data_IF_620177316720
#
_entry.id   IF_620177316720
#
_cell.length_a   1.000
_cell.length_b   1.000
_cell.length_c   1.000
_cell.angle_alpha   90.00
_cell.angle_beta   90.00
_cell.angle_gamma   90.00
#
_symmetry.space_group_name_H-M   'P 1'
#
loop_
_entity.id
_entity.type
_entity.pdbx_description
1 polymer ?
#
# COMPACT_ATOMS: atom_id res chain seq x y z
N UNK A 1 -22.24 -13.50 10.41
CA UNK A 1 -23.48 -12.34 10.38
C UNK A 1 -23.77 -11.85 11.53
N UNK A 2 -23.98 -13.08 12.99
CA UNK A 2 -24.51 -12.74 14.29
C UNK A 2 -23.35 -11.59 14.97
N UNK A 3 -22.28 -12.14 15.07
CA UNK A 3 -21.41 -11.38 15.56
C UNK A 3 -20.82 -9.84 15.09
N UNK A 4 -20.97 -10.09 13.72
CA UNK A 4 -20.94 -8.67 13.08
C UNK A 4 -22.18 -7.97 13.22
N UNK A 5 -22.95 -8.02 13.12
CA UNK A 5 -25.18 -7.16 13.84
C UNK A 5 -24.77 -7.08 15.13
N UNK A 6 -24.14 -7.89 15.92
CA UNK A 6 -24.19 -7.89 17.86
C UNK A 6 -23.24 -6.32 17.80
N UNK A 7 -21.72 -6.64 17.21
CA UNK A 7 -20.40 -5.19 17.01
C UNK A 7 -21.03 -4.24 16.89
N UNK A 8 -21.85 -4.08 15.70
CA UNK A 8 -22.15 -3.45 15.20
C UNK A 8 -23.55 -2.45 15.01
N UNK A 9 -24.27 -3.17 16.83
CA UNK A 9 -25.46 -2.89 16.66
C UNK A 9 -26.59 -2.70 16.30
N UNK A 10 -26.22 -3.41 14.87
CA UNK A 10 -27.85 -3.29 14.00
C UNK A 10 -27.92 -4.55 14.34
N UNK A 11 -29.69 -4.60 13.78
CA UNK A 11 -30.34 -6.54 13.76
C UNK A 11 -29.55 -7.19 12.88
N UNK A 12 -29.78 -8.49 12.76
CA UNK A 12 -28.85 -9.73 11.19
C UNK A 12 -29.36 -9.51 10.45
N UNK A 13 -31.23 -8.75 10.61
CA UNK A 13 -31.55 -9.09 9.24
C UNK A 13 -31.29 -7.50 8.51
N UNK A 14 -31.05 -6.63 8.89
CA UNK A 14 -30.58 -5.33 8.66
C UNK A 14 -29.20 -5.90 7.63
N UNK A 15 -28.30 -6.81 8.44
CA UNK A 15 -26.95 -7.08 7.02
C UNK A 15 -27.71 -7.83 6.07
N UNK A 16 -28.49 -8.34 6.30
CA UNK A 16 -28.88 -9.27 5.16
C UNK A 16 -29.49 -8.62 3.94
N UNK A 17 -30.19 -7.38 4.38
CA UNK A 17 -31.03 -6.72 3.35
C UNK A 17 -29.50 -5.83 2.08
N UNK A 18 -28.35 -5.86 3.28
CA UNK A 18 -27.45 -5.21 2.16
C UNK A 18 -26.04 -6.08 1.83
N UNK A 19 -26.21 -7.02 2.36
CA UNK A 19 -25.06 -8.18 2.20
C UNK A 19 -25.85 -9.39 1.41
N UNK A 20 -25.05 -10.63 0.67
CA UNK A 20 -25.55 -11.56 0.71
C UNK A 20 -24.75 -12.98 1.79
N UNK A 21 -24.13 -12.31 2.33
CA UNK A 21 -23.19 -13.13 3.92
C UNK A 21 -21.66 -12.51 4.02
N UNK A 22 -21.04 -12.43 4.95
CA UNK A 22 -19.65 -12.38 5.33
C UNK A 22 -18.96 -11.83 4.36
N UNK A 23 -18.68 -12.72 3.02
CA UNK A 23 -17.96 -12.67 2.15
C UNK A 23 -18.36 -11.28 0.99
N UNK A 24 -19.01 -11.02 0.52
CA UNK A 24 -19.71 -9.66 0.51
C UNK A 24 -19.42 -8.64 1.42
N UNK A 25 -19.75 -8.19 2.57
CA UNK A 25 -19.29 -7.31 3.64
C UNK A 25 -17.52 -7.21 3.35
N UNK A 26 -16.93 -8.16 3.37
CA UNK A 26 -15.01 -8.37 2.83
C UNK A 26 -15.03 -7.34 2.01
N UNK A 27 -15.34 -8.09 0.80
CA UNK A 27 -15.28 -7.64 -0.59
C UNK A 27 -15.28 -6.02 -0.48
N UNK A 28 -16.36 -5.43 0.08
CA UNK A 28 -16.87 -3.97 -0.06
C UNK A 28 -15.56 -3.05 1.12
N UNK A 29 -15.17 -4.08 1.84
CA UNK A 29 -14.27 -3.32 3.26
C UNK A 29 -12.56 -3.31 2.06
N UNK A 30 -12.63 -4.53 1.56
CA UNK A 30 -11.18 -4.20 0.35
C UNK A 30 -11.75 -3.19 -0.64
N UNK A 31 -12.49 -2.63 -1.11
CA UNK A 31 -12.81 -2.17 -2.26
C UNK A 31 -12.84 -0.73 -1.86
N UNK A 32 -13.17 -0.69 0.04
CA UNK A 32 -12.71 0.84 0.35
C UNK A 32 -11.68 1.33 0.85
N UNK A 33 -10.88 0.41 1.20
CA UNK A 33 -9.18 -0.11 1.51
C UNK A 33 -8.46 -0.24 -0.06
N UNK A 34 -8.77 -0.39 -0.65
CA UNK A 34 -8.24 0.25 -2.45
C UNK A 34 -8.71 1.54 -2.70
N UNK A 35 -9.59 2.38 -2.22
CA UNK A 35 -9.85 3.49 -2.74
C UNK A 35 -9.32 4.55 -1.68
N UNK A 36 -8.84 4.14 -0.26
CA UNK A 36 -8.26 5.04 0.41
C UNK A 36 -6.71 4.76 0.21
N UNK A 37 -6.55 3.81 -0.22
CA UNK A 37 -4.92 3.56 -1.28
C UNK A 37 -4.86 4.59 -2.55
N UNK A 38 -5.66 4.58 -3.31
CA UNK A 38 -5.13 5.21 -4.36
C UNK A 38 -5.48 6.69 -4.13
N UNK A 39 -6.28 7.57 -3.36
CA UNK A 39 -6.48 8.19 -2.64
C UNK A 39 -5.36 9.24 -1.76
N UNK A 40 -4.63 8.45 -1.32
CA UNK A 40 -3.57 8.59 -0.47
C UNK A 40 -2.18 8.43 -1.68
N UNK A 41 -2.20 7.59 -2.72
CA UNK A 41 -1.35 7.75 -3.71
C UNK A 41 -1.50 9.18 -4.39
N UNK A 42 -2.67 9.04 -4.78
CA UNK A 42 -2.63 10.67 -5.42
C UNK A 42 -2.50 11.74 -4.98
N UNK A 43 -2.82 11.90 -3.35
CA UNK A 43 -2.51 13.49 -2.72
C UNK A 43 -0.25 13.56 -2.78
N UNK A 44 0.03 12.13 -2.39
CA UNK A 44 1.15 11.76 -2.48
C UNK A 44 2.34 12.00 -3.69
N UNK A 45 1.37 11.76 -4.97
CA UNK A 45 1.65 12.38 -6.54
C UNK A 45 1.51 13.96 -6.92
N UNK A 46 0.35 14.50 -5.97
CA UNK A 46 0.44 16.01 -6.32
C UNK A 46 0.86 17.02 -5.30
N UNK A 47 1.28 16.22 -4.14
CA UNK A 47 1.78 16.90 -3.01
C UNK A 47 3.18 17.85 -3.34
N UNK A 48 3.70 19.08 -2.99
CA UNK A 48 4.87 20.24 -3.23
C UNK A 48 6.05 19.68 -2.43
N UNK A 49 5.32 18.55 -1.85
CA UNK A 49 6.80 18.11 -0.47
C UNK A 49 7.91 17.60 -1.36
N UNK A 50 9.02 17.81 -0.61
CA UNK A 50 10.24 17.43 -0.88
C UNK A 50 10.14 15.75 -1.50
N UNK A 51 11.10 15.33 -2.53
CA UNK A 51 10.79 14.10 -3.53
C UNK A 51 10.41 13.14 -2.34
N UNK A 52 11.54 13.46 -1.18
CA UNK A 52 11.56 11.97 0.14
C UNK A 52 10.54 11.99 0.50
N UNK A 53 9.93 12.63 1.19
CA UNK A 53 8.34 12.81 1.75
C UNK A 53 7.53 12.23 0.79
N UNK A 54 7.27 12.40 -0.63
CA UNK A 54 6.49 12.26 -1.44
C UNK A 54 6.53 10.55 -1.70
N UNK A 55 7.94 9.80 -1.78
CA UNK A 55 8.45 8.49 -2.14
C UNK A 55 7.47 8.10 -0.61
N UNK A 56 8.02 8.46 0.33
CA UNK A 56 7.44 7.77 1.32
C UNK A 56 6.44 7.43 1.86
N UNK A 57 5.26 8.50 1.60
CA UNK A 57 3.96 8.45 1.32
C UNK A 57 3.09 7.79 0.81
N UNK A 58 4.06 7.43 -0.47
CA UNK A 58 3.56 7.38 -1.77
C UNK A 58 4.06 5.51 -1.59
N UNK A 59 4.82 4.92 -0.73
CA UNK A 59 5.15 3.98 -0.44
C UNK A 59 4.47 2.96 0.88
N UNK A 60 4.10 3.84 1.55
CA UNK A 60 3.00 4.04 2.70
C UNK A 60 1.95 3.68 2.26
N UNK A 61 1.39 4.39 1.37
CA UNK A 61 0.17 3.78 1.29
C UNK A 61 -0.47 3.35 0.35
N UNK A 62 0.39 2.25 -0.55
CA UNK A 62 0.60 1.05 -1.37
C UNK A 62 0.60 -0.43 -0.55
N UNK A 63 1.52 -0.22 0.47
CA UNK A 63 2.19 -1.39 1.20
C UNK A 63 1.93 -1.42 3.12
N UNK A 64 1.21 0.45 3.46
CA UNK A 64 0.62 0.36 4.88
C UNK A 64 -0.35 0.69 5.00
N UNK A 65 -1.09 1.06 4.11
CA UNK A 65 -3.11 1.38 4.71
C UNK A 65 -3.40 -0.41 4.97
N UNK A 66 -2.87 -1.53 4.40
CA UNK A 66 -3.65 -3.02 4.65
C UNK A 66 -3.54 -3.24 6.37
N UNK A 67 -2.44 -2.34 6.57
CA UNK A 67 -1.89 -2.56 8.35
C UNK A 67 -2.32 -2.40 9.43
N UNK A 68 -2.97 -0.57 8.91
CA UNK A 68 -3.95 0.03 9.25
C UNK A 68 -5.22 -0.42 9.42
N UNK A 69 -5.85 -0.62 8.64
CA UNK A 69 -7.43 -1.45 8.16
C UNK A 69 -7.11 -2.70 8.87
N UNK A 70 -6.33 -3.83 8.63
CA UNK A 70 -6.66 -5.22 9.01
C UNK A 70 -5.95 -5.70 10.19
N UNK A 71 -4.91 -4.60 10.57
CA UNK A 71 -3.99 -4.52 11.99
C UNK A 71 -2.85 -5.38 11.31
N UNK A 72 -2.64 -6.24 12.55
CA UNK A 72 -1.13 -7.07 12.80
C UNK A 72 -1.06 -8.19 11.45
N UNK A 73 0.12 -8.64 11.45
CA UNK A 73 0.51 -8.83 10.26
C UNK A 73 0.12 -10.45 10.17
N UNK A 74 -0.56 -10.81 10.89
CA UNK A 74 -1.28 -12.66 11.24
C UNK A 74 -1.99 -12.27 10.33
N UNK A 75 -3.51 -11.25 10.83
CA UNK A 75 -4.70 -10.72 10.38
C UNK A 75 -4.25 -10.63 9.13
N UNK A 76 -3.37 -10.36 8.51
CA UNK A 76 -3.09 -9.92 7.14
C UNK A 76 -2.51 -11.26 6.56
N UNK A 77 -2.01 -12.08 6.72
CA UNK A 77 -1.99 -13.32 6.49
C UNK A 77 -2.94 -14.30 6.07
N UNK A 78 -3.94 -14.21 7.22
CA UNK A 78 -5.72 -14.64 6.81
C UNK A 78 -6.16 -13.78 5.53
N UNK A 79 -6.23 -12.78 5.93
CA UNK A 79 -6.94 -11.57 5.04
C UNK A 79 -5.91 -12.59 3.21
N UNK A 80 -5.06 -12.35 3.00
CA UNK A 80 -4.46 -12.86 1.76
C UNK A 80 -4.76 -14.52 1.49
N UNK A 81 -4.73 -15.04 2.62
CA UNK A 81 -5.08 -16.65 2.06
C UNK A 81 -6.58 -16.50 1.32
N UNK A 82 -7.02 -15.39 1.91
CA UNK A 82 -8.61 -15.84 1.68
C UNK A 82 -8.83 -14.88 0.54
N UNK A 83 -8.39 -13.46 0.21
CA UNK A 83 -8.30 -12.66 -0.99
C UNK A 83 -7.99 -13.88 -1.85
N UNK A 84 -6.78 -14.69 -1.68
CA UNK A 84 -6.30 -15.86 -2.83
C UNK A 84 -7.68 -17.06 -2.87
N UNK A 85 -8.06 -17.41 -2.36
CA UNK A 85 -9.12 -18.25 -2.61
C UNK A 85 -10.58 -17.51 -3.04
N UNK A 86 -10.89 -16.57 -3.21
CA UNK A 86 -12.02 -15.64 -3.80
C UNK A 86 -11.42 -14.58 -5.21
N UNK A 87 -11.02 -15.31 -6.40
CA UNK A 87 -10.25 -14.95 -7.07
C UNK A 87 -11.14 -13.88 -7.65
N UNK A 88 -12.45 -14.60 -8.18
CA UNK A 88 -13.91 -13.72 -8.62
C UNK A 88 -14.51 -12.22 -8.35
N UNK A 89 -13.74 -12.61 -6.64
CA UNK A 89 -14.39 -10.99 -6.17
C UNK A 89 -13.27 -10.36 -5.64
N UNK A 90 -12.00 -10.64 -6.08
CA UNK A 90 -10.73 -10.02 -5.36
C UNK A 90 -9.73 -9.53 -6.65
N UNK A 91 -9.42 -10.28 -8.09
CA UNK A 91 -9.00 -9.53 -8.93
C UNK A 91 -9.72 -9.19 -9.94
N UNK A 92 -8.97 -7.76 -10.52
CA UNK A 92 -9.05 -6.76 -11.21
C UNK A 92 -8.10 -6.19 -11.01
N UNK A 93 -6.89 -5.79 -12.16
CA UNK A 93 -6.45 -4.45 -12.18
C UNK A 93 -5.67 -3.72 -11.19
N UNK A 94 -5.26 -4.56 -10.56
CA UNK A 94 -4.65 -4.26 -8.92
C UNK A 94 -3.37 -2.77 -9.27
N UNK A 95 -3.93 -1.90 -8.11
CA UNK A 95 -2.53 -1.18 -7.98
C UNK A 95 -1.42 -1.04 -9.07
N UNK A 96 -0.22 -0.19 -9.80
CA UNK A 96 0.48 -0.44 -10.73
C UNK A 96 2.03 0.08 -9.86
N UNK A 97 2.20 -0.19 -8.85
CA UNK A 97 2.88 0.71 -7.55
C UNK A 97 4.60 1.24 -8.51
N UNK A 98 5.34 -0.21 -9.00
CA UNK A 98 6.39 0.32 -9.55
C UNK A 98 6.25 1.46 -11.06
N UNK A 99 5.48 1.34 -11.29
CA UNK A 99 5.56 1.83 -12.30
C UNK A 99 4.67 3.63 -12.37
N UNK A 100 4.48 4.23 -11.57
CA UNK A 100 3.66 5.22 -10.58
C UNK A 100 4.72 5.90 -9.67
N UNK A 101 5.95 5.10 -9.01
CA UNK A 101 7.12 5.16 -8.69
C UNK A 101 8.30 5.24 -9.51
N UNK A 102 8.59 4.49 -10.42
CA UNK A 102 9.17 5.10 -11.84
C UNK A 102 8.99 6.28 -12.35
N UNK A 103 7.44 7.00 -12.13
CA UNK A 103 7.14 7.64 -12.75
C UNK A 103 7.34 9.62 -11.86
N UNK A 104 7.70 9.02 -10.99
CA UNK A 104 7.90 10.25 -10.04
C UNK A 104 9.54 10.50 -9.98
N UNK A 105 10.43 9.16 -10.22
CA UNK A 105 11.76 9.36 -10.28
C UNK A 105 11.85 9.82 -11.67
N UNK A 106 11.23 9.36 -12.42
CA UNK A 106 12.01 10.16 -13.60
C UNK A 106 11.46 12.00 -13.85
N UNK A 107 10.62 11.90 -13.30
CA UNK A 107 10.52 13.70 -13.19
C UNK A 107 11.40 14.03 -12.32
N UNK A 108 12.08 13.76 -10.96
CA UNK A 108 12.81 14.13 -10.42
C UNK A 108 13.90 14.35 -10.74
N UNK A 109 14.09 13.12 -11.72
CA UNK A 109 16.14 13.17 -12.67
C UNK A 109 15.68 14.11 -13.64
N UNK A 110 14.57 14.29 -14.16
CA UNK A 110 14.54 15.21 -14.93
C UNK A 110 14.32 17.03 -14.90
N UNK A 111 13.50 16.93 -13.52
CA UNK A 111 14.07 18.48 -12.92
C UNK A 111 15.11 18.49 -12.32
N UNK A 112 16.22 17.61 -12.22
CA UNK A 112 17.52 17.60 -11.90
C UNK A 112 17.45 17.55 -9.74
N UNK A 113 16.54 17.22 -9.31
CA UNK A 113 16.65 16.71 -8.01
C UNK A 113 17.32 15.73 -7.66
N UNK A 114 18.06 14.41 -8.88
CA UNK A 114 18.48 13.41 -8.53
C UNK A 114 19.61 13.41 -9.63
N UNK A 115 20.23 12.52 -9.31
CA UNK A 115 21.28 12.13 -10.87
C UNK A 115 21.78 10.30 -10.74
N UNK A 116 20.17 9.45 -10.98
CA UNK A 116 20.53 8.26 -10.97
C UNK A 116 21.53 8.01 -12.07
N UNK A 117 21.02 8.16 -13.55
CA UNK A 117 21.61 8.05 -14.76
C UNK A 117 22.87 8.13 -14.68
N UNK A 118 23.83 9.29 -13.88
CA UNK A 118 24.88 9.76 -13.55
C UNK A 118 25.55 8.55 -12.96
N UNK A 119 24.76 7.74 -12.12
CA UNK A 119 25.60 6.66 -10.93
C UNK A 119 25.78 5.42 -11.75
N UNK A 120 25.06 5.40 -12.88
CA UNK A 120 24.83 4.37 -14.01
C UNK A 120 23.37 3.24 -13.16
N UNK A 121 22.75 4.01 -12.66
CA UNK A 121 21.13 3.73 -11.98
C UNK A 121 19.89 4.08 -13.40
N UNK A 122 19.06 3.58 -13.70
CA UNK A 122 18.09 3.65 -13.62
C UNK A 122 16.63 3.76 -13.05
N UNK A 123 15.68 5.21 -12.88
CA UNK A 123 14.85 4.70 -12.34
C UNK A 123 13.97 3.77 -12.12
N UNK A 124 13.73 2.83 -13.29
CA UNK A 124 13.20 1.52 -13.26
C UNK A 124 13.95 0.64 -12.34
N UNK A 125 14.95 0.37 -12.17
CA UNK A 125 15.72 -0.18 -11.17
C UNK A 125 15.45 -0.03 -9.95
N UNK A 126 15.86 1.77 -9.53
CA UNK A 126 15.25 2.10 -8.30
C UNK A 126 14.07 1.91 -7.86
N UNK A 127 13.33 1.98 -8.78
CA UNK A 127 11.46 1.86 -8.61
C UNK A 127 11.64 0.04 -8.07
N UNK A 128 12.42 -0.57 -8.76
CA UNK A 128 12.61 -2.14 -8.60
C UNK A 128 12.61 -2.21 -6.85
N UNK A 129 13.86 -1.91 -6.81
CA UNK A 129 14.19 -1.63 -5.30
C UNK A 129 13.26 -1.73 -4.30
N UNK A 130 13.11 -0.16 -4.04
CA UNK A 130 11.87 0.23 -3.63
C UNK A 130 10.61 -0.72 -3.35
N UNK A 131 10.02 -1.12 -4.33
CA UNK A 131 9.11 -2.09 -4.13
C UNK A 131 9.57 -3.20 -3.46
N UNK A 132 10.48 -3.57 -3.87
CA UNK A 132 11.01 -5.19 -3.14
C UNK A 132 11.23 -4.69 -1.44
N UNK A 133 12.47 -3.40 -1.14
CA UNK A 133 12.04 -3.26 0.19
C UNK A 133 11.01 -3.09 0.84
N UNK A 134 9.89 -2.34 0.31
CA UNK A 134 8.85 -2.22 0.96
C UNK A 134 7.80 -3.29 1.20
N UNK A 135 8.02 -4.35 0.10
CA UNK A 135 7.26 -6.19 0.71
C UNK A 135 8.25 -6.39 1.67
N UNK A 136 9.60 -6.33 1.55
CA UNK A 136 10.66 -6.67 2.63
C UNK A 136 10.48 -6.41 4.14
N UNK A 137 9.96 -4.88 3.96
CA UNK A 137 9.47 -4.64 5.10
C UNK A 137 8.50 -5.25 6.21
N UNK A 138 7.71 -5.58 5.29
CA UNK A 138 6.55 -6.82 6.36
C UNK A 138 7.27 -7.94 7.52
N UNK A 139 8.34 -8.23 6.68
CA UNK A 139 8.93 -9.85 6.82
C UNK A 139 9.37 -9.65 8.55
N UNK A 140 9.70 -10.66 8.95
CA UNK A 140 9.97 -10.88 10.41
C UNK A 140 8.71 -10.95 11.70
N UNK A 141 8.92 -10.39 12.98
CA UNK A 141 7.72 -9.85 14.02
C UNK A 141 6.72 -8.74 13.54
N UNK A 142 5.65 -9.30 13.12
CA UNK A 142 4.82 -8.72 12.90
C UNK A 142 4.89 -6.99 12.81
N UNK A 143 4.91 -6.35 11.91
CA UNK A 143 5.22 -4.88 12.21
C UNK A 143 4.56 -4.20 12.10
N UNK A 144 4.46 -3.04 13.53
CA UNK A 144 3.13 -2.27 13.73
C UNK A 144 2.68 -1.27 12.62
N UNK A 145 2.39 -0.10 12.78
CA UNK A 145 2.36 0.48 11.25
C UNK A 145 3.09 1.83 11.58
N UNK A 146 3.69 2.01 12.91
CA UNK A 146 4.88 2.79 13.47
C UNK A 146 6.36 2.05 12.48
N UNK A 147 6.35 0.95 12.87
CA UNK A 147 7.63 0.22 12.73
C UNK A 147 8.15 -0.10 11.24
N UNK A 148 6.58 -0.03 10.47
CA UNK A 148 6.44 -0.30 8.94
C UNK A 148 6.83 1.03 8.53
N UNK A 149 6.53 2.41 8.80
CA UNK A 149 6.66 3.62 8.46
C UNK A 149 8.48 3.85 8.66
N UNK A 150 8.61 3.33 9.61
CA UNK A 150 10.21 3.60 9.78
C UNK A 150 11.01 3.14 8.89
N UNK A 151 10.95 1.98 8.60
CA UNK A 151 11.28 0.54 8.02
C UNK A 151 11.40 1.19 6.11
N UNK A 152 10.06 1.90 5.67
CA UNK A 152 10.26 2.63 4.40
C UNK A 152 10.58 3.66 4.72
N UNK A 153 10.99 4.60 5.63
CA UNK A 153 11.55 5.51 5.11
C UNK A 153 13.17 5.46 5.56
N UNK A 154 13.90 3.84 5.63
CA UNK A 154 15.29 4.11 5.87
C UNK A 154 15.27 3.32 4.26
N UNK A 155 14.69 2.80 4.04
CA UNK A 155 14.92 2.04 2.22
C UNK A 155 14.86 3.61 1.51
N UNK A 156 14.07 4.50 1.50
CA UNK A 156 14.10 5.96 0.59
C UNK A 156 15.55 6.43 0.64
N UNK A 157 15.43 6.31 1.78
CA UNK A 157 16.62 7.39 2.42
C UNK A 157 17.93 6.45 1.53
N UNK A 158 18.13 5.02 1.83
CA UNK A 158 19.11 4.82 1.19
C UNK A 158 19.05 4.90 -0.06
N UNK A 159 17.75 4.31 -1.09
CA UNK A 159 18.04 4.69 -2.38
C UNK A 159 18.34 5.80 -3.12
N UNK A 160 17.71 7.03 -2.11
CA UNK A 160 17.89 8.59 -2.58
C UNK A 160 19.41 8.76 -2.59
N UNK A 161 19.97 8.06 -1.79
CA UNK A 161 21.75 8.26 -1.64
C UNK A 161 22.08 7.62 -2.49
N UNK A 162 22.04 6.65 -3.42
CA UNK A 162 22.51 6.22 -4.06
C UNK A 162 22.32 7.54 -5.59
N UNK A 163 21.39 8.49 -5.64
CA UNK A 163 21.15 9.37 -6.49
C UNK A 163 21.47 10.91 -6.26
N UNK A 164 22.06 11.22 -5.19
CA UNK A 164 22.25 12.67 -4.73
C UNK A 164 23.78 12.27 -4.29
#
# INVERSE_FOLDING_TARGET
MDDIAREAGVAKATLYLHFSGKVAIFAMMLDRCQAEVESRVVAAETSDAPLSQRLRALLYAYFGVALEWFGDAEHLSELKAFVAAHPDHFTQGGPRPRARIQAMLDRAEADGDTDFSGKGLSTAQVANVLVHAARGAKLGKAPTPETFRRRINDAVSLALAGGC
#
